data_IF_332080656044
#
_entry.id   IF_332080656044
#
_cell.length_a   1.000
_cell.length_b   1.000
_cell.length_c   1.000
_cell.angle_alpha   90.00
_cell.angle_beta   90.00
_cell.angle_gamma   90.00
#
_symmetry.space_group_name_H-M   'P 1'
#
loop_
_entity.id
_entity.type
_entity.pdbx_description
1 polymer ?
#
# COMPACT_ATOMS: atom_id res chain seq x y z
N UNK A 1 -50.36 4.75 21.38
CA UNK A 1 -49.32 5.27 20.45
C UNK A 1 -48.25 6.29 20.18
N UNK A 2 -47.26 4.89 19.91
CA UNK A 2 -45.90 5.61 19.84
C UNK A 2 -45.25 5.28 18.88
N UNK A 3 -45.56 6.35 17.56
CA UNK A 3 -44.57 5.78 16.20
C UNK A 3 -42.95 6.20 16.44
N UNK A 4 -42.29 5.34 16.21
CA UNK A 4 -40.88 5.45 15.50
C UNK A 4 -39.93 7.01 15.83
N UNK A 5 -38.86 6.73 16.36
CA UNK A 5 -37.87 7.08 15.28
C UNK A 5 -37.14 6.02 15.77
N UNK A 6 -36.93 4.88 14.82
CA UNK A 6 -35.55 4.23 14.67
C UNK A 6 -34.13 5.47 14.26
N UNK A 7 -33.49 5.84 15.43
CA UNK A 7 -31.99 6.45 15.04
C UNK A 7 -31.86 5.60 13.72
N UNK A 8 -31.83 5.32 12.37
CA UNK A 8 -30.94 5.06 11.68
C UNK A 8 -29.63 5.57 11.76
N UNK A 9 -28.95 4.30 11.98
CA UNK A 9 -27.22 4.72 11.96
C UNK A 9 -26.82 5.43 11.30
N UNK A 10 -26.51 6.89 11.59
CA UNK A 10 -25.26 7.32 10.30
C UNK A 10 -24.20 6.52 10.13
N UNK A 11 -24.06 5.97 8.99
CA UNK A 11 -23.09 5.38 8.37
C UNK A 11 -21.99 6.67 7.84
N UNK A 12 -21.41 7.07 9.15
CA UNK A 12 -20.21 8.03 9.30
C UNK A 12 -19.44 7.67 7.87
N UNK A 13 -19.76 8.37 6.78
CA UNK A 13 -18.92 8.73 6.03
C UNK A 13 -17.66 8.59 6.22
N UNK A 14 -16.49 7.53 6.01
CA UNK A 14 -15.12 7.83 6.34
C UNK A 14 -14.69 7.67 5.34
N UNK A 15 -14.45 8.82 5.11
CA UNK A 15 -13.41 9.20 4.27
C UNK A 15 -11.96 8.59 4.47
N UNK A 16 -11.53 7.38 3.80
CA UNK A 16 -10.16 6.67 3.95
C UNK A 16 -9.63 7.77 4.08
N UNK A 17 -8.36 7.02 5.66
CA UNK A 17 -7.12 8.07 5.60
C UNK A 17 -6.23 8.07 4.30
N UNK A 18 -6.37 9.51 3.74
CA UNK A 18 -5.25 9.62 2.93
C UNK A 18 -4.17 8.84 2.64
N UNK A 19 -3.41 8.23 3.65
CA UNK A 19 -2.23 7.01 3.96
C UNK A 19 -2.87 5.95 3.30
N UNK A 20 -4.30 5.33 3.56
CA UNK A 20 -5.21 4.09 3.61
C UNK A 20 -5.52 4.43 1.77
N UNK A 21 -5.88 5.32 1.48
CA UNK A 21 -5.84 5.07 0.32
C UNK A 21 -5.00 5.14 -1.11
N UNK A 22 -3.48 6.00 -0.17
CA UNK A 22 -2.43 5.78 -0.99
C UNK A 22 -1.77 4.30 -1.01
N UNK A 23 -1.72 3.87 0.27
CA UNK A 23 -1.78 2.35 0.39
C UNK A 23 -2.48 1.03 -0.52
N UNK A 24 -3.55 1.39 -0.89
CA UNK A 24 -4.76 0.58 -1.72
C UNK A 24 -3.91 0.82 -3.12
N UNK A 25 -3.82 2.22 -3.93
CA UNK A 25 -2.94 2.77 -4.76
C UNK A 25 -1.91 1.68 -5.24
N UNK A 26 -0.81 2.20 -4.36
CA UNK A 26 0.17 1.30 -3.81
C UNK A 26 0.09 -0.62 -4.12
N UNK A 27 -0.87 -0.83 -3.58
CA UNK A 27 -1.07 -2.55 -4.03
C UNK A 27 -1.45 -2.68 -5.07
N UNK A 28 -2.51 -1.98 -5.52
CA UNK A 28 -3.23 -2.10 -7.19
C UNK A 28 -1.52 -1.75 -7.95
N UNK A 29 -0.97 -1.03 -8.03
CA UNK A 29 0.41 -0.38 -8.75
C UNK A 29 1.40 -1.75 -8.73
N UNK A 30 2.17 -2.30 -7.43
CA UNK A 30 2.80 -3.60 -6.99
C UNK A 30 1.94 -4.51 -8.03
N UNK A 31 0.96 -4.73 -7.56
CA UNK A 31 -0.13 -6.37 -8.52
C UNK A 31 0.00 -6.17 -9.99
N UNK A 32 0.06 -5.20 -10.51
CA UNK A 32 0.47 -4.89 -11.71
C UNK A 32 1.94 -5.32 -12.26
N UNK A 33 2.69 -4.51 -11.95
CA UNK A 33 4.28 -4.90 -11.59
C UNK A 33 5.21 -5.61 -11.44
N UNK A 34 4.39 -6.64 -10.46
CA UNK A 34 4.66 -8.16 -10.24
C UNK A 34 3.86 -9.42 -10.70
N UNK A 35 3.14 -9.33 -11.51
CA UNK A 35 2.12 -10.51 -11.77
C UNK A 35 2.54 -12.12 -11.32
N UNK A 36 3.98 -12.12 -11.42
CA UNK A 36 4.19 -13.41 -10.90
C UNK A 36 4.32 -13.62 -9.41
N UNK A 37 4.14 -12.53 -8.73
CA UNK A 37 4.08 -12.88 -7.43
C UNK A 37 2.68 -12.96 -6.96
N UNK A 38 2.68 -13.86 -5.89
CA UNK A 38 0.94 -14.29 -5.27
C UNK A 38 0.45 -12.98 -4.75
N UNK A 39 -0.95 -12.41 -5.19
CA UNK A 39 -1.75 -11.26 -4.29
C UNK A 39 -1.45 -11.37 -2.77
N UNK A 40 -1.22 -12.04 -2.16
CA UNK A 40 -1.77 -12.09 -0.80
C UNK A 40 0.31 -12.10 -0.10
N UNK A 41 1.20 -12.31 -0.74
CA UNK A 41 2.63 -12.11 -0.53
C UNK A 41 3.10 -10.37 -0.86
N UNK A 42 1.93 -9.80 -1.91
CA UNK A 42 2.52 -8.92 -1.53
C UNK A 42 1.76 -7.91 -0.87
N UNK A 43 0.46 -8.29 -0.66
CA UNK A 43 -0.49 -7.79 0.74
C UNK A 43 0.29 -7.94 2.29
N UNK A 44 1.04 -9.49 2.51
CA UNK A 44 1.82 -9.60 3.91
C UNK A 44 3.01 -8.36 3.62
N UNK A 45 3.96 -8.16 2.27
CA UNK A 45 4.92 -7.48 2.61
C UNK A 45 4.46 -6.01 2.41
N UNK A 46 3.60 -5.16 1.79
CA UNK A 46 3.32 -3.39 2.01
C UNK A 46 2.56 -4.11 3.60
N UNK A 47 1.24 -4.58 4.31
CA UNK A 47 1.50 -4.65 5.55
C UNK A 47 2.56 -4.65 6.56
N UNK A 48 3.64 -5.21 6.47
CA UNK A 48 4.66 -6.00 7.25
C UNK A 48 5.66 -4.88 7.29
N UNK A 49 5.70 -3.92 5.93
CA UNK A 49 6.68 -2.45 5.80
C UNK A 49 5.89 -1.49 6.35
N UNK A 50 4.40 -1.23 6.38
CA UNK A 50 3.60 -0.33 6.71
C UNK A 50 3.72 -0.06 8.49
N UNK A 51 3.52 -1.89 9.11
CA UNK A 51 3.50 -1.29 10.18
C UNK A 51 4.75 -1.23 10.52
N UNK A 52 6.05 -0.95 10.14
CA UNK A 52 7.55 -0.59 10.74
C UNK A 52 7.50 1.19 10.86
N UNK A 53 6.47 1.20 10.39
CA UNK A 53 6.35 3.23 10.09
C UNK A 53 5.18 3.36 11.46
N UNK A 54 4.66 2.47 11.86
CA UNK A 54 3.43 2.80 13.23
C UNK A 54 3.96 4.05 14.04
N UNK A 55 5.12 4.01 14.92
CA UNK A 55 5.32 5.31 15.48
C UNK A 55 6.56 6.13 14.64
N UNK A 56 6.16 6.07 13.80
CA UNK A 56 6.57 7.88 13.16
C UNK A 56 5.48 8.65 13.08
N UNK A 57 6.01 10.16 13.61
CA UNK A 57 5.61 11.08 14.11
C UNK A 57 4.85 12.35 12.98
N UNK A 58 5.57 12.10 11.57
CA UNK A 58 4.95 12.14 10.22
C UNK A 58 4.89 11.18 9.73
N UNK A 59 3.40 11.21 9.06
CA UNK A 59 2.71 10.09 7.84
C UNK A 59 2.98 10.37 6.65
N UNK A 60 2.84 11.13 6.01
CA UNK A 60 2.82 11.94 4.30
C UNK A 60 3.35 10.95 3.79
N UNK A 61 4.43 10.86 4.64
CA UNK A 61 5.42 10.17 3.41
C UNK A 61 5.80 8.44 3.83
N UNK A 62 4.64 8.05 4.35
CA UNK A 62 4.50 6.41 5.01
C UNK A 62 4.47 5.86 3.71
N UNK A 63 3.49 6.20 3.08
CA UNK A 63 3.10 5.59 1.78
C UNK A 63 4.25 5.42 0.91
N UNK A 64 5.08 6.36 0.70
CA UNK A 64 6.44 6.62 -0.37
C UNK A 64 7.39 5.86 0.06
N UNK A 65 7.60 5.64 1.21
CA UNK A 65 8.37 4.51 2.21
C UNK A 65 8.21 3.07 1.93
N UNK A 66 6.85 2.95 2.39
CA UNK A 66 6.50 1.49 1.63
C UNK A 66 6.30 0.89 0.29
N UNK A 67 5.83 1.98 -0.73
CA UNK A 67 6.11 1.49 -2.28
C UNK A 67 7.60 0.96 -2.45
N UNK A 68 8.46 1.94 -1.76
CA UNK A 68 9.47 1.82 -2.61
C UNK A 68 10.56 0.51 -1.74
N UNK A 69 10.24 0.34 -0.70
CA UNK A 69 10.62 -0.61 0.41
C UNK A 69 9.89 -2.28 -0.23
N UNK A 70 8.41 -2.11 -0.78
CA UNK A 70 7.91 -3.33 -0.84
C UNK A 70 8.58 -3.44 -2.70
N UNK A 71 8.72 -2.60 -3.44
CA UNK A 71 9.26 -2.84 -4.49
C UNK A 71 10.67 -3.45 -4.54
N UNK A 72 11.27 -2.95 -4.03
CA UNK A 72 12.99 -3.42 -3.74
C UNK A 72 12.93 -4.90 -2.78
N UNK A 73 11.58 -5.04 -2.38
CA UNK A 73 11.67 -6.66 -1.67
C UNK A 73 11.32 -7.58 -2.46
N UNK A 74 9.87 -7.14 -3.11
CA UNK A 74 9.24 -7.98 -4.79
C UNK A 74 10.85 -8.47 -5.71
N UNK A 75 11.34 -7.36 -6.42
CA UNK A 75 12.33 -7.95 -7.07
C UNK A 75 13.25 -8.82 -6.66
N UNK A 76 13.60 -8.36 -5.31
CA UNK A 76 14.52 -9.88 -4.75
C UNK A 76 13.98 -11.09 -4.73
N UNK A 77 12.63 -10.84 -4.54
CA UNK A 77 11.72 -12.22 -4.77
C UNK A 77 12.06 -13.27 -6.46
N UNK A 78 11.49 -12.12 -7.48
CA UNK A 78 11.11 -12.87 -8.39
C UNK A 78 12.25 -12.59 -9.46
N UNK A 79 13.91 -12.80 -8.44
CA UNK A 79 15.01 -12.99 -9.32
C UNK A 79 15.24 -11.38 -10.38
N UNK A 80 14.40 -10.84 -10.53
CA UNK A 80 14.68 -9.70 -11.29
C UNK A 80 15.64 -8.85 -11.16
N UNK A 81 17.19 -9.31 -11.20
CA UNK A 81 17.94 -7.86 -10.89
C UNK A 81 17.74 -7.32 -12.09
N UNK A 82 17.00 -6.07 -11.56
CA UNK A 82 16.83 -4.68 -12.53
C UNK A 82 17.81 -4.32 -13.04
N UNK A 83 18.52 -4.90 -13.90
CA UNK A 83 19.41 -4.21 -14.65
C UNK A 83 19.49 -2.48 -13.84
N UNK A 84 20.84 -2.53 -13.52
CA UNK A 84 21.36 -1.32 -13.10
C UNK A 84 21.39 -0.28 -14.08
N UNK A 85 20.75 0.60 -13.92
CA UNK A 85 20.18 1.71 -15.03
C UNK A 85 21.69 1.87 -16.18
N UNK A 86 20.54 1.31 -17.30
CA UNK A 86 21.84 0.90 -18.67
C UNK A 86 22.61 2.70 -18.93
N UNK A 87 23.49 2.76 -18.21
CA UNK A 87 24.48 3.57 -18.30
C UNK A 87 24.83 3.56 -20.11
N UNK A 88 23.67 4.09 -20.45
CA UNK A 88 23.75 4.51 -22.10
C UNK A 88 24.25 5.77 -21.99
N UNK A 89 25.93 5.57 -22.52
CA UNK A 89 26.47 6.50 -23.65
C UNK A 89 26.28 8.09 -23.09
N UNK A 90 26.98 8.92 -23.16
CA UNK A 90 28.24 9.34 -23.65
C UNK A 90 29.09 9.99 -22.77
#
# INVERSE_FOLDING_TARGET
MNRSVTDDAEAESQVPDAEDGALIEILSVLRQHFPEVDDATVVEHVNDIHKRYAAAPVRDFVPLLVEREARATLTRLTGETVPAPDQRAE
#
